data_IF_115665560612
#
_entry.id   IF_115665560612
#
_cell.length_a   1.000
_cell.length_b   1.000
_cell.length_c   1.000
_cell.angle_alpha   90.00
_cell.angle_beta   90.00
_cell.angle_gamma   90.00
#
_symmetry.space_group_name_H-M   'P 1'
#
loop_
_entity.id
_entity.type
_entity.pdbx_description
1 polymer ?
#
# COMPACT_ATOMS: atom_id res chain seq x y z
N UNK A 1 16.44 -20.87 -13.22
CA UNK A 1 16.20 -19.47 -12.51
C UNK A 1 14.98 -19.23 -12.84
N UNK A 2 14.42 -18.45 -14.35
CA UNK A 2 13.41 -18.25 -14.73
C UNK A 2 11.81 -18.55 -14.18
N UNK A 3 12.30 -20.10 -14.29
CA UNK A 3 11.26 -20.76 -14.12
C UNK A 3 10.81 -20.85 -12.93
N UNK A 4 12.03 -21.02 -12.13
CA UNK A 4 11.46 -21.14 -10.70
C UNK A 4 11.48 -19.74 -10.14
N UNK A 5 11.37 -18.49 -10.18
CA UNK A 5 10.96 -17.51 -10.04
C UNK A 5 9.51 -17.30 -10.32
N UNK A 6 8.73 -17.69 -11.67
CA UNK A 6 7.54 -18.21 -12.02
C UNK A 6 6.71 -18.38 -11.08
N UNK A 7 7.24 -19.84 -10.73
CA UNK A 7 6.73 -20.82 -10.32
C UNK A 7 6.77 -20.06 -8.63
N UNK A 8 7.58 -19.60 -7.97
CA UNK A 8 7.39 -18.38 -6.82
C UNK A 8 6.34 -17.30 -7.18
N UNK A 9 6.24 -16.79 -8.14
CA UNK A 9 5.60 -15.80 -8.53
C UNK A 9 4.14 -16.14 -8.54
N UNK A 10 3.47 -17.44 -8.97
CA UNK A 10 2.42 -18.01 -9.49
C UNK A 10 2.04 -18.50 -7.89
N UNK A 11 3.09 -19.25 -7.08
CA UNK A 11 2.43 -19.90 -5.67
C UNK A 11 2.80 -18.18 -4.39
N UNK A 12 2.98 -16.87 -4.89
CA UNK A 12 2.49 -16.05 -4.13
C UNK A 12 0.94 -14.94 -4.85
N UNK A 13 0.49 -15.74 -6.02
CA UNK A 13 -0.33 -14.87 -6.49
C UNK A 13 -1.53 -14.68 -5.45
N UNK A 14 -2.12 -15.62 -4.72
CA UNK A 14 -3.37 -16.11 -4.00
C UNK A 14 -3.12 -15.04 -2.66
N UNK A 15 -1.96 -14.71 -2.46
CA UNK A 15 -1.74 -14.05 -0.85
C UNK A 15 -1.83 -12.42 -1.52
N UNK A 16 -1.71 -12.16 -2.84
CA UNK A 16 -1.44 -10.87 -3.07
C UNK A 16 -2.72 -9.45 -2.74
N UNK A 17 -3.71 -9.69 -2.83
CA UNK A 17 -5.24 -9.20 -2.55
C UNK A 17 -5.06 -9.11 -1.22
N UNK A 18 -5.17 -10.85 0.08
CA UNK A 18 -4.95 -10.20 1.55
C UNK A 18 -3.76 -9.29 1.61
N UNK A 19 -2.66 -9.23 1.14
CA UNK A 19 -1.83 -8.63 1.38
C UNK A 19 -1.89 -6.82 0.97
N UNK A 20 -2.70 -6.85 -0.06
CA UNK A 20 -2.80 -5.30 -0.09
C UNK A 20 -3.91 -4.81 0.73
N UNK A 21 -4.90 -5.82 0.76
CA UNK A 21 -5.55 -5.39 2.31
C UNK A 21 -5.37 -5.12 3.33
N UNK A 22 -4.20 -5.53 3.90
CA UNK A 22 -3.23 -5.14 5.18
C UNK A 22 -2.71 -3.52 5.01
N UNK A 23 -2.31 -3.38 3.73
CA UNK A 23 -1.64 -2.00 3.26
C UNK A 23 -3.08 -0.89 3.54
N UNK A 24 -4.08 -1.96 2.83
CA UNK A 24 -5.35 -0.87 3.55
C UNK A 24 -5.70 -0.73 4.68
N UNK A 25 -5.73 -1.14 5.22
CA UNK A 25 -6.26 -1.34 7.33
C UNK A 25 -4.74 -0.42 7.65
N UNK A 26 -3.47 -0.53 7.07
CA UNK A 26 -2.45 0.53 7.68
C UNK A 26 -2.63 2.24 7.26
N UNK A 27 -2.85 1.84 5.61
CA UNK A 27 -3.58 3.31 5.19
C UNK A 27 -4.91 4.10 6.05
N UNK A 28 -5.76 3.31 6.47
CA UNK A 28 -6.86 3.70 7.16
C UNK A 28 -6.58 3.84 8.63
N UNK A 29 -6.05 3.23 9.37
CA UNK A 29 -5.68 3.58 10.78
C UNK A 29 -4.41 4.83 10.52
N UNK A 30 -3.69 4.76 9.55
CA UNK A 30 -2.77 5.91 9.76
C UNK A 30 -3.14 7.21 9.74
N UNK A 31 -4.39 7.52 9.01
CA UNK A 31 -5.45 8.34 8.17
C UNK A 31 -6.57 9.01 9.71
N UNK A 32 -6.31 8.22 10.37
CA UNK A 32 -7.49 7.94 11.55
C UNK A 32 -6.71 8.82 12.82
N UNK A 33 -5.02 8.29 12.66
CA UNK A 33 -3.98 9.17 13.98
C UNK A 33 -3.96 10.14 13.42
N UNK A 34 -3.56 10.97 12.05
CA UNK A 34 -3.34 11.89 11.68
C UNK A 34 -4.49 12.90 12.05
N UNK A 35 -5.69 12.25 11.86
CA UNK A 35 -6.80 13.18 12.57
C UNK A 35 -7.00 13.49 13.90
N UNK A 36 -6.89 12.28 14.47
CA UNK A 36 -6.91 12.26 16.20
C UNK A 36 -5.97 13.33 16.40
N UNK A 37 -4.45 13.48 16.13
CA UNK A 37 -3.61 14.27 16.07
C UNK A 37 -4.20 15.48 15.68
N UNK A 38 -4.67 16.30 14.61
CA UNK A 38 -4.78 17.35 14.46
C UNK A 38 -6.13 17.71 15.37
N UNK A 39 -7.63 16.93 15.59
CA UNK A 39 -8.38 17.29 16.48
C UNK A 39 -8.49 17.20 17.97
N UNK A 40 -7.41 16.78 18.41
CA UNK A 40 -7.56 15.99 19.99
C UNK A 40 -6.68 16.56 20.33
N UNK A 41 -5.30 16.74 19.71
CA UNK A 41 -3.59 17.08 20.18
C UNK A 41 -3.41 15.97 20.61
N UNK A 42 -3.57 14.84 20.22
CA UNK A 42 -2.81 13.79 20.94
C UNK A 42 -1.93 13.09 20.58
N UNK A 43 -1.01 12.45 21.33
CA UNK A 43 0.79 12.23 20.74
C UNK A 43 0.70 10.69 20.25
N UNK A 44 -0.22 10.92 18.84
CA UNK A 44 -0.38 9.61 18.16
C UNK A 44 0.93 9.75 16.96
N UNK A 45 1.82 10.69 17.08
CA UNK A 45 2.73 10.68 16.35
C UNK A 45 3.86 10.05 15.94
N UNK A 46 4.39 9.13 16.81
CA UNK A 46 5.11 7.52 16.80
C UNK A 46 4.02 7.06 15.71
N UNK A 47 2.87 6.33 15.85
CA UNK A 47 2.23 5.26 15.43
C UNK A 47 1.59 6.07 14.61
N UNK A 48 0.93 7.22 14.04
CA UNK A 48 1.14 7.19 12.17
C UNK A 48 2.35 7.60 11.30
N UNK A 49 3.59 7.79 12.17
CA UNK A 49 5.19 7.73 11.47
C UNK A 49 5.24 6.52 11.31
N UNK A 50 5.04 5.62 11.90
CA UNK A 50 4.95 3.92 11.59
C UNK A 50 4.15 3.20 11.22
N UNK A 51 2.91 3.54 10.61
CA UNK A 51 2.07 3.30 10.10
C UNK A 51 2.67 3.84 8.62
N UNK A 52 2.86 5.06 8.20
CA UNK A 52 3.24 5.90 7.54
C UNK A 52 4.49 4.58 6.61
N UNK A 53 5.55 4.18 7.45
CA UNK A 53 6.44 3.64 6.50
C UNK A 53 6.10 2.30 6.18
N UNK A 54 5.18 1.50 7.27
CA UNK A 54 4.50 0.36 6.31
C UNK A 54 3.53 0.55 5.07
N UNK A 55 3.13 1.27 5.30
CA UNK A 55 2.66 2.06 3.57
C UNK A 55 3.29 1.88 2.73
N UNK A 56 4.42 3.08 2.91
CA UNK A 56 5.59 2.77 1.61
C UNK A 56 5.87 1.77 1.73
N UNK A 57 6.63 0.66 2.75
CA UNK A 57 6.67 -0.38 2.24
C UNK A 57 5.79 -1.13 1.51
N UNK A 58 5.03 -1.09 1.47
CA UNK A 58 4.13 -2.44 0.67
C UNK A 58 3.74 -1.14 -0.57
N UNK A 59 3.74 -0.19 -0.76
CA UNK A 59 4.17 0.49 -2.30
C UNK A 59 5.43 0.01 -2.86
N UNK A 60 6.13 -0.19 -2.22
CA UNK A 60 7.54 -0.17 -2.99
C UNK A 60 7.35 -1.68 -2.96
N UNK A 61 7.10 -2.33 -2.35
CA UNK A 61 6.64 -4.07 -2.43
C UNK A 61 6.17 -4.22 -4.19
N UNK A 62 4.66 -3.52 -4.47
CA UNK A 62 3.68 -3.66 -5.16
C UNK A 62 4.41 -3.05 -6.99
N UNK A 63 5.36 -2.21 -6.88
CA UNK A 63 6.17 -1.24 -7.59
C UNK A 63 7.00 -2.48 -8.26
N UNK A 64 7.59 -2.89 -6.94
CA UNK A 64 8.92 -3.97 -7.36
C UNK A 64 8.42 -5.16 -8.04
N UNK A 65 7.35 -5.96 -7.50
CA UNK A 65 7.02 -6.83 -8.03
C UNK A 65 6.18 -6.73 -9.64
N UNK A 66 5.88 -5.28 -9.45
CA UNK A 66 5.39 -4.86 -11.06
C UNK A 66 6.67 -5.46 -12.05
N UNK A 67 7.80 -4.72 -11.58
CA UNK A 67 8.99 -4.58 -12.36
C UNK A 67 9.34 -5.96 -12.73
N UNK A 68 9.41 -7.07 -11.78
CA UNK A 68 10.02 -8.14 -11.84
C UNK A 68 8.78 -8.78 -12.68
N UNK A 69 7.55 -9.06 -12.72
CA UNK A 69 6.95 -9.00 -13.51
C UNK A 69 6.85 -9.09 -14.63
N UNK A 70 7.38 -7.64 -15.01
CA UNK A 70 7.83 -6.97 -16.67
C UNK A 70 8.33 -8.10 -16.91
N UNK A 71 10.27 -8.07 -16.19
CA UNK A 71 11.31 -8.92 -16.65
C UNK A 71 10.94 -10.75 -16.99
N UNK A 72 9.98 -10.61 -15.72
CA UNK A 72 9.66 -12.67 -16.22
C UNK A 72 8.36 -12.66 -17.79
N UNK A 73 8.34 -11.41 -17.95
CA UNK A 73 7.14 -11.00 -19.49
C UNK A 73 5.85 -11.86 -18.84
N UNK A 74 5.68 -11.61 -17.33
CA UNK A 74 4.27 -12.25 -16.71
C UNK A 74 3.75 -10.56 -15.69
N UNK A 75 3.27 -9.72 -16.51
CA UNK A 75 3.41 -8.16 -15.03
C UNK A 75 1.77 -8.89 -14.38
N UNK A 76 1.84 -8.82 -13.56
CA UNK A 76 0.95 -9.40 -12.07
C UNK A 76 -0.20 -7.63 -12.00
N UNK A 77 -1.32 -8.84 -11.52
CA UNK A 77 -2.64 -7.91 -11.65
C UNK A 77 -3.57 -9.03 -10.31
N UNK A 78 -4.01 -7.69 -9.88
CA UNK A 78 -5.28 -8.33 -8.72
C UNK A 78 -6.75 -8.03 -9.35
N UNK A 79 -7.85 -9.26 -9.64
CA UNK A 79 -8.52 -9.39 -9.70
C UNK A 79 -9.68 -8.89 -8.72
N UNK A 80 -10.36 -7.65 -8.71
CA UNK A 80 -11.36 -7.44 -7.63
C UNK A 80 -12.78 -7.60 -7.72
N UNK A 81 -12.91 -8.31 -9.44
CA UNK A 81 -14.34 -8.58 -9.42
C UNK A 81 -14.99 -10.21 -8.89
N UNK A 82 -16.39 -10.45 -8.83
CA UNK A 82 -16.54 -11.17 -8.51
C UNK A 82 -16.52 -12.58 -9.60
N UNK A 83 -15.26 -13.53 -9.07
CA UNK A 83 -15.32 -14.76 -10.02
C UNK A 83 -16.55 -15.71 -10.15
N UNK A 84 -17.34 -15.80 -9.33
CA UNK A 84 -18.69 -16.54 -9.45
C UNK A 84 -19.55 -15.84 -10.39
N UNK A 85 -19.54 -14.70 -10.40
CA UNK A 85 -20.44 -14.15 -11.57
C UNK A 85 -19.43 -14.18 -12.72
N UNK A 86 -18.31 -14.16 -13.43
CA UNK A 86 -17.21 -13.99 -14.15
C UNK A 86 -17.13 -12.42 -14.47
N UNK A 87 -16.84 -11.48 -13.32
CA UNK A 87 -16.50 -10.16 -12.72
C UNK A 87 -15.11 -10.25 -13.16
N UNK A 88 -14.47 -9.40 -13.78
CA UNK A 88 -12.63 -9.37 -13.78
C UNK A 88 -12.54 -8.18 -13.91
N UNK A 89 -12.40 -7.47 -12.78
CA UNK A 89 -11.83 -6.15 -12.55
C UNK A 89 -10.04 -6.11 -12.20
N UNK A 90 -9.41 -6.78 -13.31
CA UNK A 90 -7.63 -6.50 -13.00
C UNK A 90 -7.43 -5.30 -13.00
N UNK A 91 -6.72 -4.76 -11.82
CA UNK A 91 -6.20 -3.87 -11.14
C UNK A 91 -4.33 -4.11 -11.23
N UNK A 92 -3.75 -3.43 -12.00
CA UNK A 92 -1.84 -3.85 -12.45
C UNK A 92 -1.37 -3.25 -10.94
N UNK A 93 -0.38 -4.04 -10.69
CA UNK A 93 0.50 -3.97 -9.23
C UNK A 93 1.25 -2.81 -9.15
N UNK A 94 1.47 -1.90 -9.99
CA UNK A 94 1.85 -0.40 -10.17
C UNK A 94 0.61 0.48 -9.76
N UNK A 95 -0.52 0.41 -10.01
CA UNK A 95 -1.35 1.33 -9.29
C UNK A 95 -1.95 1.10 -8.35
N UNK A 96 -1.74 -0.08 -7.80
CA UNK A 96 -2.05 -0.22 -6.27
C UNK A 96 -0.87 0.31 -5.70
N UNK A 97 0.36 0.04 -5.94
CA UNK A 97 1.67 0.59 -5.44
C UNK A 97 1.99 1.91 -5.31
N UNK A 98 1.11 2.62 -6.57
CA UNK A 98 1.29 4.45 -6.22
C UNK A 98 -0.05 5.10 -6.03
N UNK A 99 -1.25 4.17 -5.83
CA UNK A 99 -2.05 4.41 -4.69
C UNK A 99 -1.56 4.22 -3.44
N UNK A 100 -0.90 3.40 -3.05
CA UNK A 100 -0.17 3.38 -0.95
C UNK A 100 1.13 4.39 -1.21
N UNK A 101 1.54 4.80 -2.40
CA UNK A 101 2.72 5.41 -2.32
C UNK A 101 2.18 7.07 -1.75
N UNK A 102 0.87 7.47 -2.81
CA UNK A 102 0.64 8.97 -2.38
C UNK A 102 -0.60 8.91 -1.18
N UNK A 103 -0.91 7.56 -0.60
CA UNK A 103 -1.16 7.62 0.82
C UNK A 103 -0.68 7.79 1.87
N UNK A 104 0.85 7.14 1.82
CA UNK A 104 1.94 7.00 2.32
C UNK A 104 2.38 8.61 2.52
N UNK A 105 2.51 9.06 1.63
CA UNK A 105 3.08 10.26 1.15
C UNK A 105 1.91 11.71 2.25
N UNK A 106 0.44 11.35 1.99
CA UNK A 106 -0.09 12.37 2.68
C UNK A 106 0.07 11.74 4.19
N UNK A 107 0.01 10.61 4.90
CA UNK A 107 0.57 10.19 6.16
C UNK A 107 1.51 11.21 6.81
N UNK A 108 2.76 11.07 5.87
CA UNK A 108 4.26 11.65 6.88
C UNK A 108 3.71 13.41 6.51
N UNK A 109 3.30 13.59 5.61
CA UNK A 109 3.53 15.40 5.72
C UNK A 109 2.60 15.99 5.89
N UNK A 110 1.42 15.38 6.13
CA UNK A 110 0.30 15.76 7.49
C UNK A 110 0.92 16.14 9.01
N UNK A 111 1.61 15.81 9.24
CA UNK A 111 3.03 16.47 10.52
C UNK A 111 3.46 17.64 10.10
N UNK A 112 3.03 18.92 9.31
CA UNK A 112 3.81 19.98 9.65
C UNK A 112 3.03 21.20 9.50
N UNK A 113 1.85 20.91 10.52
CA UNK A 113 0.63 22.09 10.87
C UNK A 113 1.25 22.70 11.92
N UNK A 114 1.68 22.44 13.08
CA UNK A 114 1.71 22.67 14.84
C UNK A 114 3.06 23.51 14.91
N UNK A 115 3.98 23.88 14.44
CA UNK A 115 5.31 23.88 14.90
C UNK A 115 5.91 25.56 14.25
N UNK A 116 4.53 26.10 13.72
CA UNK A 116 4.42 27.69 13.16
C UNK A 116 3.83 28.52 14.09
N UNK A 117 3.23 27.90 15.28
CA UNK A 117 3.13 29.47 16.72
C UNK A 117 3.05 28.95 17.81
N UNK A 118 4.76 29.15 17.71
CA UNK A 118 5.43 28.87 19.05
C UNK A 118 5.91 30.56 18.94
N UNK A 119 5.97 31.49 19.50
CA UNK A 119 6.48 32.71 19.49
C UNK A 119 8.25 32.10 19.60
#
# INVERSE_FOLDING_TARGET
MKDSMIDMMVMMMPYMKPFMWIGVVAVVAGILLVIANLVFKSNTLKASTLLGRVVFGVSVFFIAAQLAGYFLNMPPTINFGDSSKFEFILVSFWKIGAAFFIAGLIIKFSRKSNNTTAS
#
